data_IF_545403537592
#
_entry.id   IF_545403537592
#
_cell.length_a   1.000
_cell.length_b   1.000
_cell.length_c   1.000
_cell.angle_alpha   90.00
_cell.angle_beta   90.00
_cell.angle_gamma   90.00
#
_symmetry.space_group_name_H-M   'P 1'
#
loop_
_entity.id
_entity.type
_entity.pdbx_description
1 polymer ?
#
# COMPACT_ATOMS: atom_id res chain seq x y z
N UNK A 1 17.94 4.60 -13.05
CA UNK A 1 17.85 5.22 -12.13
C UNK A 1 18.23 4.90 -10.83
N UNK A 2 18.75 5.08 -9.36
CA UNK A 2 19.24 4.79 -8.44
C UNK A 2 17.72 4.12 -7.68
N UNK A 3 18.08 2.81 -7.27
CA UNK A 3 17.07 2.59 -6.28
C UNK A 3 17.12 2.42 -4.78
N UNK A 4 16.47 3.57 -3.94
CA UNK A 4 16.68 3.67 -2.56
C UNK A 4 16.00 2.93 -1.22
N UNK A 5 16.69 1.61 -1.28
CA UNK A 5 16.49 0.82 -0.49
C UNK A 5 15.45 1.40 0.96
N UNK A 6 15.40 2.31 1.95
CA UNK A 6 15.23 2.98 2.43
C UNK A 6 13.71 3.54 1.61
N UNK A 7 13.54 4.09 1.12
CA UNK A 7 12.62 5.11 0.56
C UNK A 7 11.34 4.33 -0.28
N UNK A 8 11.80 2.73 -0.79
CA UNK A 8 11.13 1.63 -0.45
C UNK A 8 10.08 1.06 0.34
N UNK A 9 10.69 0.76 1.39
CA UNK A 9 10.11 0.85 2.22
C UNK A 9 9.03 1.44 3.54
N UNK A 10 9.42 2.76 3.09
CA UNK A 10 8.69 3.68 3.23
C UNK A 10 7.08 4.37 2.65
N UNK A 11 7.44 4.27 1.25
CA UNK A 11 6.28 4.36 0.78
C UNK A 11 5.76 3.38 -0.14
N UNK A 12 5.76 2.03 0.29
CA UNK A 12 4.66 0.98 -0.11
C UNK A 12 4.20 0.75 0.66
N UNK A 13 2.73 0.99 0.58
CA UNK A 13 1.88 0.59 2.15
C UNK A 13 0.74 -0.27 1.16
N UNK A 14 0.16 -1.19 2.12
CA UNK A 14 -1.18 -1.77 1.73
C UNK A 14 -2.67 -1.21 1.66
N UNK A 15 -3.55 -1.01 1.15
CA UNK A 15 -4.52 -0.08 1.37
C UNK A 15 -5.86 -0.60 1.30
N UNK A 16 -6.52 -1.14 2.67
CA UNK A 16 -7.86 -1.51 2.27
C UNK A 16 -8.62 -1.05 1.58
N UNK A 17 -9.37 -2.54 0.79
CA UNK A 17 -10.70 -2.04 -0.46
C UNK A 17 -11.74 -1.71 0.39
N UNK A 18 -12.31 -1.56 1.62
CA UNK A 18 -13.50 -1.44 1.99
C UNK A 18 -13.19 -0.14 2.79
N UNK A 19 -12.66 -0.09 3.28
CA UNK A 19 -12.03 1.59 4.66
C UNK A 19 -11.42 2.53 4.10
N UNK A 20 -10.66 1.95 3.22
CA UNK A 20 -9.21 2.73 2.76
C UNK A 20 -8.43 2.85 3.94
N UNK A 21 -7.94 2.44 4.51
CA UNK A 21 -6.94 2.69 5.76
C UNK A 21 -5.38 2.17 4.98
N UNK A 22 -4.82 2.19 5.51
CA UNK A 22 -3.30 2.31 5.40
C UNK A 22 -2.82 1.91 6.46
N UNK A 23 -2.69 -0.18 5.60
CA UNK A 23 -1.96 -1.23 6.40
C UNK A 23 -0.47 -1.61 6.27
N UNK A 24 0.12 -1.98 6.89
CA UNK A 24 1.87 -2.46 6.45
C UNK A 24 1.62 -3.48 4.87
N UNK A 25 2.36 -3.67 4.60
CA UNK A 25 2.71 -4.63 3.32
C UNK A 25 2.50 -6.02 3.69
N UNK A 26 2.79 -6.50 4.75
CA UNK A 26 2.54 -8.01 5.06
C UNK A 26 1.45 -8.27 6.12
N UNK A 27 0.54 -6.74 6.16
CA UNK A 27 -0.68 -7.14 7.06
C UNK A 27 -1.74 -7.77 5.98
N UNK A 28 -2.28 -9.40 6.62
CA UNK A 28 -3.53 -10.09 5.99
C UNK A 28 -4.51 -9.39 6.71
N UNK A 29 -4.55 -8.75 7.59
CA UNK A 29 -6.28 -8.05 7.99
C UNK A 29 -5.88 -6.58 8.19
N UNK A 30 -7.15 -6.21 8.17
CA UNK A 30 -7.11 -4.41 8.33
C UNK A 30 -7.04 -3.81 9.76
N UNK A 31 -6.10 -3.35 9.99
CA UNK A 31 -6.43 -2.87 11.33
C UNK A 31 -7.72 -2.22 12.02
N UNK A 32 -8.03 -1.35 10.91
CA UNK A 32 -8.97 -0.40 11.05
C UNK A 32 -10.68 -0.88 10.89
N UNK A 33 -10.47 -2.16 10.22
CA UNK A 33 -11.80 -2.94 9.59
C UNK A 33 -11.98 -3.69 10.38
N UNK A 34 -11.42 -4.99 10.74
CA UNK A 34 -11.37 -6.49 10.76
C UNK A 34 -11.07 -7.07 9.63
N UNK A 35 -11.59 -6.32 8.58
CA UNK A 35 -11.96 -7.45 7.04
C UNK A 35 -10.02 -7.68 6.69
N UNK A 36 -10.51 -9.39 6.45
CA UNK A 36 -9.11 -10.24 6.17
C UNK A 36 -8.93 -10.36 4.21
N UNK A 37 -8.11 -9.85 3.93
CA UNK A 37 -7.90 -10.36 2.49
C UNK A 37 -7.95 -9.28 1.81
N UNK A 38 -8.64 -7.94 2.17
CA UNK A 38 -9.08 -6.87 1.55
C UNK A 38 -8.26 -6.13 1.72
N UNK A 39 -7.00 -6.14 1.52
CA UNK A 39 -5.59 -5.26 1.25
C UNK A 39 -5.23 -5.64 0.51
N UNK A 40 -4.83 -4.51 -0.85
CA UNK A 40 -4.17 -4.38 -1.75
C UNK A 40 -3.05 -3.63 -1.76
N UNK A 41 -2.04 -3.98 -2.45
CA UNK A 41 -0.56 -3.17 -2.29
C UNK A 41 -0.58 -2.10 -3.09
N UNK A 42 -0.13 -1.28 -2.68
CA UNK A 42 -0.04 0.00 -3.55
C UNK A 42 0.94 0.06 -4.64
N UNK A 43 0.26 0.63 -6.20
CA UNK A 43 1.51 0.32 -7.57
C UNK A 43 2.44 1.11 -7.13
N UNK A 44 3.75 0.22 -7.75
CA UNK A 44 4.97 0.89 -7.67
C UNK A 44 5.33 1.94 -8.50
N UNK A 45 4.58 2.02 -9.51
CA UNK A 45 4.72 2.49 -10.68
C UNK A 45 4.59 4.43 -10.41
N UNK A 46 4.95 5.15 -10.45
CA UNK A 46 4.47 6.58 -10.22
C UNK A 46 2.78 6.77 -10.73
N UNK A 47 2.06 7.13 -10.54
CA UNK A 47 0.91 7.57 -10.84
C UNK A 47 1.37 8.84 -12.44
N UNK A 48 1.46 8.71 -13.48
CA UNK A 48 2.06 8.97 -14.51
C UNK A 48 0.33 9.92 -14.50
N UNK A 49 0.50 10.99 -14.38
CA UNK A 49 -0.71 12.09 -14.13
C UNK A 49 -0.81 11.94 -15.36
N UNK A 50 -2.53 12.02 -15.34
CA UNK A 50 -3.50 11.86 -16.80
C UNK A 50 -3.14 13.71 -16.62
N UNK A 51 -2.55 14.13 -17.46
CA UNK A 51 -2.48 15.19 -17.96
C UNK A 51 -2.23 15.15 -19.90
#
# INVERSE_FOLDING_TARGET
MAKFKEAEIRLFKGVCMSCNAKNPVSATMCRKCGKVGKIRRKSKKKAVGSA
#
